data_IF_059227633447
#
_entry.id   IF_059227633447
#
_cell.length_a   1.000
_cell.length_b   1.000
_cell.length_c   1.000
_cell.angle_alpha   90.00
_cell.angle_beta   90.00
_cell.angle_gamma   90.00
#
_symmetry.space_group_name_H-M   'P 1'
#
loop_
_entity.id
_entity.type
_entity.pdbx_description
1 polymer ?
#
# COMPACT_ATOMS: atom_id res chain seq x y z
N UNK A 1 -11.38 -13.38 -2.33
CA UNK A 1 -11.90 -12.56 -1.25
C UNK A 1 -13.43 -12.99 -0.99
N UNK A 2 -13.87 -13.56 0.24
CA UNK A 2 -15.48 -14.07 0.50
C UNK A 2 -15.75 -12.66 0.21
N UNK A 3 -16.96 -12.73 -0.58
CA UNK A 3 -18.15 -11.35 -0.68
C UNK A 3 -18.89 -11.69 0.42
N UNK A 4 -18.43 -10.51 1.61
CA UNK A 4 -19.97 -10.42 1.97
C UNK A 4 -21.42 -10.25 2.10
N UNK A 5 -21.84 -11.34 0.91
CA UNK A 5 -23.26 -11.51 0.39
C UNK A 5 -24.20 -11.58 1.93
N UNK A 6 -25.09 -10.97 1.90
CA UNK A 6 -26.00 -11.16 2.83
C UNK A 6 -26.56 -12.55 2.85
N UNK A 7 -26.49 -13.18 3.55
CA UNK A 7 -27.06 -14.75 3.50
C UNK A 7 -28.11 -14.76 4.33
N UNK A 8 -29.60 -14.50 4.08
CA UNK A 8 -30.60 -14.52 4.84
C UNK A 8 -31.32 -15.59 4.23
N UNK A 9 -30.91 -16.50 5.28
CA UNK A 9 -31.63 -18.11 4.97
C UNK A 9 -32.37 -17.86 6.28
N UNK A 10 -34.03 -17.87 5.53
CA UNK A 10 -35.13 -17.55 6.31
C UNK A 10 -35.72 -19.00 6.93
N UNK A 11 -35.18 -19.29 8.09
CA UNK A 11 -35.81 -20.73 8.72
C UNK A 11 -37.15 -19.86 10.03
N UNK A 12 -38.49 -20.56 9.85
CA UNK A 12 -39.14 -19.95 10.36
C UNK A 12 -39.35 -20.50 11.98
N UNK A 13 -39.27 -19.27 12.87
CA UNK A 13 -39.13 -19.46 14.21
C UNK A 13 -38.02 -19.20 15.22
N UNK A 14 -36.84 -18.86 14.78
CA UNK A 14 -35.64 -18.62 15.22
C UNK A 14 -35.29 -16.98 15.36
N UNK A 15 -34.93 -16.36 16.31
CA UNK A 15 -34.12 -14.87 16.60
C UNK A 15 -33.65 -14.91 15.41
N UNK A 16 -33.90 -13.83 14.26
CA UNK A 16 -32.61 -13.21 13.13
C UNK A 16 -31.30 -13.23 13.98
N UNK A 17 -30.45 -14.29 13.61
CA UNK A 17 -28.99 -14.24 13.89
C UNK A 17 -28.06 -13.20 12.59
N UNK A 18 -28.34 -12.06 13.20
CA UNK A 18 -27.38 -11.75 12.21
C UNK A 18 -25.61 -12.23 12.20
N UNK A 19 -25.52 -13.05 11.25
CA UNK A 19 -23.90 -13.20 10.92
C UNK A 19 -23.06 -11.96 10.88
N UNK A 20 -22.75 -11.64 11.61
CA UNK A 20 -21.87 -10.15 11.45
C UNK A 20 -20.79 -11.51 11.33
N UNK A 21 -19.94 -10.68 10.23
CA UNK A 21 -18.75 -11.23 9.42
C UNK A 21 -17.78 -11.53 10.89
N UNK A 22 -17.25 -12.45 10.92
CA UNK A 22 -16.36 -12.28 12.13
C UNK A 22 -15.05 -11.56 12.27
N UNK A 23 -15.04 -11.20 10.73
CA UNK A 23 -14.13 -9.43 10.97
C UNK A 23 -14.59 -8.78 11.31
N UNK A 24 -15.57 -7.97 11.23
CA UNK A 24 -16.84 -6.96 11.90
C UNK A 24 -16.32 -6.79 13.78
N UNK A 25 -15.78 -7.98 14.20
CA UNK A 25 -15.70 -8.60 15.44
C UNK A 25 -14.24 -7.49 16.21
N UNK A 26 -13.24 -7.70 15.15
CA UNK A 26 -12.19 -7.25 14.98
C UNK A 26 -12.12 -5.46 15.21
N UNK A 27 -11.05 -4.87 15.96
CA UNK A 27 -11.52 -3.14 16.02
C UNK A 27 -10.94 -3.10 14.57
N UNK A 28 -10.86 -1.67 14.41
CA UNK A 28 -11.02 -1.07 12.77
C UNK A 28 -9.59 -1.33 12.61
N UNK A 29 -8.25 -0.36 13.28
CA UNK A 29 -7.39 -0.95 13.61
C UNK A 29 -6.42 -2.13 12.60
N UNK A 30 -7.01 -3.11 13.31
CA UNK A 30 -6.43 -4.06 12.89
C UNK A 30 -7.25 -4.82 12.03
N UNK A 31 -8.42 -4.51 11.22
CA UNK A 31 -8.83 -4.79 9.98
C UNK A 31 -8.00 -3.66 9.38
N UNK A 32 -7.73 -3.00 9.33
CA UNK A 32 -7.35 -2.01 8.60
C UNK A 32 -5.69 -2.73 7.61
N UNK A 33 -5.15 -3.28 8.89
CA UNK A 33 -3.90 -3.53 8.67
C UNK A 33 -4.02 -4.53 7.44
N UNK A 34 -4.71 -5.14 7.11
CA UNK A 34 -4.94 -6.38 5.88
C UNK A 34 -5.31 -5.51 4.65
N UNK A 35 -5.49 -4.44 4.73
CA UNK A 35 -6.22 -3.31 3.30
C UNK A 35 -4.74 -2.89 3.36
N UNK A 36 -4.08 -2.13 3.99
CA UNK A 36 -3.05 -1.66 4.05
C UNK A 36 -1.67 -2.55 3.90
N UNK A 37 -1.95 -4.04 4.13
CA UNK A 37 -0.54 -5.18 3.89
C UNK A 37 -0.95 -5.52 2.17
N UNK A 38 -2.20 -5.43 1.70
CA UNK A 38 -2.41 -5.67 0.52
C UNK A 38 -1.75 -4.40 -0.36
N UNK A 39 -2.12 -3.43 0.07
CA UNK A 39 -2.05 -2.17 -1.09
C UNK A 39 -0.47 -2.14 -1.19
N UNK A 40 0.76 -2.23 0.54
CA UNK A 40 1.79 -2.32 0.33
C UNK A 40 2.11 -3.68 -0.79
N UNK A 41 1.94 -4.64 -0.51
CA UNK A 41 2.64 -6.07 -1.84
C UNK A 41 1.98 -5.49 -3.31
N UNK A 42 1.48 -4.90 -3.71
CA UNK A 42 1.37 -3.78 -4.79
C UNK A 42 1.97 -2.90 -5.30
N UNK A 43 2.19 -2.42 -3.83
CA UNK A 43 3.10 -1.23 -4.35
C UNK A 43 4.55 -1.99 -4.21
N UNK A 44 4.94 -2.57 -3.41
CA UNK A 44 6.39 -3.19 -3.86
C UNK A 44 6.38 -3.92 -5.40
N UNK A 45 5.12 -4.78 -6.12
CA UNK A 45 5.75 -4.84 -7.26
C UNK A 45 5.77 -3.87 -7.88
N UNK A 46 5.14 -2.79 -7.57
CA UNK A 46 5.61 -1.48 -8.72
C UNK A 46 6.27 -1.16 -8.57
N UNK A 47 7.25 -0.61 -7.41
CA UNK A 47 7.92 -0.29 -7.34
C UNK A 47 9.23 -1.44 -7.68
N UNK A 48 8.75 -2.34 -7.87
CA UNK A 48 10.21 -3.35 -8.10
C UNK A 48 10.51 -3.29 -9.23
N UNK A 49 9.22 -3.35 -10.25
CA UNK A 49 9.16 -3.40 -11.66
C UNK A 49 9.25 -2.09 -12.45
N UNK A 50 9.45 -0.93 -11.55
CA UNK A 50 9.43 0.56 -12.06
C UNK A 50 11.25 0.16 -12.06
N UNK A 51 11.72 0.53 -11.03
CA UNK A 51 13.07 0.50 -11.16
C UNK A 51 14.00 -0.48 -11.96
N UNK A 52 13.64 -1.61 -12.14
CA UNK A 52 13.82 -2.71 -12.84
C UNK A 52 14.01 -2.39 -14.47
N UNK A 53 12.70 -1.79 -14.56
CA UNK A 53 12.51 -1.11 -16.48
C UNK A 53 12.94 0.05 -16.31
N UNK A 54 13.05 1.24 -15.48
CA UNK A 54 13.77 2.63 -15.77
C UNK A 54 14.72 3.26 -15.32
N UNK A 55 14.94 1.99 -14.37
CA UNK A 55 16.17 2.08 -12.81
C UNK A 55 16.19 3.45 -12.02
N UNK A 56 17.09 3.83 -11.23
CA UNK A 56 16.46 5.19 -10.49
C UNK A 56 16.41 6.26 -10.78
N UNK A 57 16.71 6.71 -11.75
CA UNK A 57 16.78 8.06 -12.52
C UNK A 57 14.93 8.63 -12.55
N UNK A 58 15.05 9.90 -12.64
CA UNK A 58 13.19 10.07 -12.82
C UNK A 58 12.61 10.12 -14.45
N UNK A 59 12.33 9.26 -14.52
CA UNK A 59 11.26 9.09 -15.93
C UNK A 59 10.09 9.57 -16.29
N UNK A 60 9.62 9.94 -17.35
CA UNK A 60 8.90 10.82 -17.86
C UNK A 60 7.31 10.22 -17.41
N UNK A 61 6.32 10.62 -16.67
CA UNK A 61 5.02 10.40 -16.18
C UNK A 61 5.57 10.09 -14.94
N UNK A 62 6.76 10.12 -14.21
CA UNK A 62 6.52 9.72 -12.74
C UNK A 62 6.24 10.91 -12.13
N UNK A 63 5.96 10.57 -10.76
CA UNK A 63 4.63 11.47 -10.10
C UNK A 63 5.53 11.98 -8.99
N UNK A 64 5.39 13.45 -8.24
CA UNK A 64 5.35 13.81 -7.04
C UNK A 64 4.60 13.18 -6.07
N UNK A 65 4.99 13.88 -4.44
CA UNK A 65 4.01 13.79 -3.42
C UNK A 65 2.69 14.52 -3.37
N UNK A 66 2.72 15.63 -4.65
CA UNK A 66 1.15 15.82 -4.96
C UNK A 66 0.61 15.49 -6.27
N UNK A 67 0.89 14.40 -6.66
CA UNK A 67 0.26 13.27 -7.33
C UNK A 67 0.48 13.94 -9.14
N UNK A 68 1.57 15.19 -9.49
CA UNK A 68 1.74 15.82 -10.34
C UNK A 68 2.72 14.86 -11.17
N UNK A 69 2.90 15.34 -12.29
CA UNK A 69 4.11 14.87 -13.03
C UNK A 69 5.36 15.52 -12.47
N UNK A 70 6.61 15.08 -12.62
CA UNK A 70 7.38 15.58 -11.76
C UNK A 70 8.65 15.51 -13.38
N UNK A 71 9.06 16.90 -13.58
CA UNK A 71 10.40 16.72 -14.50
C UNK A 71 11.60 15.95 -14.70
N UNK A 72 11.96 15.26 -15.35
CA UNK A 72 13.13 14.40 -15.87
C UNK A 72 14.48 14.82 -14.78
N UNK A 73 14.66 16.28 -14.68
CA UNK A 73 15.47 16.98 -13.98
C UNK A 73 15.59 16.84 -12.38
N UNK A 74 14.29 16.44 -11.71
CA UNK A 74 14.14 16.47 -10.47
C UNK A 74 14.81 15.20 -9.76
N UNK A 75 14.76 15.13 -8.29
CA UNK A 75 15.34 14.27 -7.67
C UNK A 75 14.88 12.89 -7.85
N UNK A 76 15.90 12.12 -8.02
CA UNK A 76 15.31 10.39 -7.77
C UNK A 76 14.76 10.61 -6.64
N UNK A 77 14.55 10.80 -5.41
CA UNK A 77 14.02 10.78 -4.06
C UNK A 77 12.40 11.76 -4.24
N UNK A 78 12.26 12.54 -5.08
CA UNK A 78 11.23 13.01 -5.22
C UNK A 78 9.96 12.17 -5.95
N UNK A 79 10.52 10.99 -6.53
CA UNK A 79 9.65 9.76 -7.05
C UNK A 79 8.85 9.46 -6.34
N UNK A 80 7.22 9.55 -6.12
CA UNK A 80 6.33 9.14 -5.34
C UNK A 80 5.45 8.06 -6.91
N UNK A 81 4.88 7.09 -5.24
CA UNK A 81 4.12 5.75 -6.38
C UNK A 81 2.92 5.85 -5.81
N UNK A 82 1.89 6.36 -5.97
CA UNK A 82 0.11 6.07 -5.58
C UNK A 82 -0.13 4.70 -5.02
N UNK A 83 -0.91 4.82 -4.18
CA UNK A 83 -1.52 3.75 -3.52
C UNK A 83 -2.56 3.36 -4.36
N UNK A 84 -3.52 2.31 -4.86
CA UNK A 84 -4.74 1.91 -4.85
C UNK A 84 -5.16 2.53 -3.96
N UNK A 85 -7.02 3.16 -4.29
CA UNK A 85 -7.50 3.71 -3.86
C UNK A 85 -8.08 5.42 -4.47
N UNK A 86 -8.81 5.46 -3.83
CA UNK A 86 -9.63 7.33 -4.53
C UNK A 86 -7.94 8.53 -4.53
N UNK A 87 -6.97 8.12 -5.44
CA UNK A 87 -6.34 8.43 -5.78
C UNK A 87 -6.69 9.19 -7.52
N UNK A 88 -7.95 10.39 -8.16
CA UNK A 88 -7.88 10.14 -9.33
C UNK A 88 -6.67 11.14 -9.92
N UNK A 89 -5.38 11.44 -9.08
CA UNK A 89 -4.18 12.03 -9.57
C UNK A 89 -3.07 11.01 -10.49
N UNK A 90 -3.83 9.52 -10.19
CA UNK A 90 -2.40 8.55 -10.92
C UNK A 90 -3.35 7.82 -12.38
N UNK A 91 -4.87 8.23 -12.70
CA UNK A 91 -4.98 7.37 -13.56
C UNK A 91 -4.77 7.69 -15.35
N UNK A 92 -4.12 8.68 -15.66
CA UNK A 92 -3.56 8.64 -16.48
C UNK A 92 -1.81 8.27 -16.28
N UNK A 93 -1.25 7.45 -15.25
CA UNK A 93 0.08 6.74 -15.44
C UNK A 93 0.02 5.17 -15.39
N UNK A 94 1.17 4.97 -16.13
CA UNK A 94 1.66 3.97 -16.45
C UNK A 94 1.82 2.98 -15.30
N UNK A 95 1.64 3.24 -13.76
CA UNK A 95 0.90 2.51 -12.87
C UNK A 95 -0.09 2.48 -12.61
N UNK A 96 -1.04 2.86 -12.93
CA UNK A 96 -2.48 2.77 -13.26
C UNK A 96 -3.26 1.65 -13.80
N UNK A 97 -2.10 1.23 -15.10
CA UNK A 97 -2.32 -0.40 -16.06
C UNK A 97 -1.81 -1.35 -15.14
N UNK A 98 -0.27 -1.32 -14.67
CA UNK A 98 0.08 -2.29 -13.76
C UNK A 98 -0.98 -2.54 -12.33
N UNK A 99 -1.09 -1.71 -11.65
CA UNK A 99 -2.42 -1.80 -10.73
C UNK A 99 -3.70 -2.66 -11.41
N UNK A 100 -4.03 -2.35 -12.56
CA UNK A 100 -5.19 -2.48 -12.94
C UNK A 100 -5.17 -4.44 -13.17
N UNK A 101 -4.25 -4.51 -13.63
CA UNK A 101 -3.81 -6.27 -14.22
C UNK A 101 -3.49 -6.90 -12.84
N UNK A 102 -2.85 -6.50 -11.82
CA UNK A 102 -2.84 -7.28 -10.85
C UNK A 102 -3.85 -7.39 -10.05
N UNK A 103 -4.95 -6.10 -9.88
CA UNK A 103 -6.10 -6.43 -9.16
C UNK A 103 -7.02 -7.23 -10.37
N UNK A 104 -6.93 -7.40 -11.70
CA UNK A 104 -7.84 -8.11 -11.95
C UNK A 104 -7.85 -9.80 -12.24
N UNK A 105 -6.47 -10.26 -11.96
CA UNK A 105 -5.84 -10.88 -11.79
C UNK A 105 -6.18 -11.61 -10.38
N UNK A 106 -6.53 -11.08 -9.10
CA UNK A 106 -6.80 -11.46 -7.77
C UNK A 106 -8.80 -10.88 -7.90
N UNK A 107 -9.38 -10.88 -8.88
CA UNK A 107 -10.61 -10.69 -9.30
C UNK A 107 -11.39 -9.30 -8.56
N UNK A 108 -10.73 -8.41 -8.41
CA UNK A 108 -10.35 -7.01 -7.75
C UNK A 108 -10.69 -5.86 -9.03
N UNK A 109 -11.27 -4.56 -8.59
CA UNK A 109 -11.15 -3.36 -8.98
C UNK A 109 -10.94 -2.39 -8.06
N UNK A 110 -10.40 -1.31 -8.71
CA UNK A 110 -9.81 -0.28 -8.33
C UNK A 110 -11.04 0.54 -7.33
N UNK A 111 -11.92 0.19 -7.85
CA UNK A 111 -13.88 0.53 -6.97
C UNK A 111 -13.67 -0.39 -5.97
N UNK A 112 -13.25 -1.46 -5.79
CA UNK A 112 -13.13 -2.51 -4.86
C UNK A 112 -12.29 -1.32 -3.15
N UNK A 113 -11.23 -1.22 -2.96
CA UNK A 113 -10.65 -0.11 -2.35
C UNK A 113 -11.64 0.80 -2.03
N UNK A 114 -12.71 1.71 -2.95
CA UNK A 114 -13.11 2.84 -2.38
C UNK A 114 -14.18 2.41 -1.58
N UNK A 115 -15.17 0.97 -1.34
CA UNK A 115 -16.00 0.70 -0.62
C UNK A 115 -15.15 0.42 0.75
N UNK A 116 -14.27 0.17 1.01
CA UNK A 116 -13.68 0.20 2.45
C UNK A 116 -13.00 1.26 2.53
N UNK A 117 -12.95 2.23 2.23
CA UNK A 117 -12.47 3.88 2.90
C UNK A 117 -14.20 4.46 3.67
N UNK A 118 -15.03 3.69 4.23
CA UNK A 118 -15.72 3.93 5.08
C UNK A 118 -15.34 2.94 6.51
N UNK A 119 -15.02 1.66 6.12
CA UNK A 119 -15.11 0.90 6.68
C UNK A 119 -13.33 0.90 7.77
N UNK A 120 -12.61 0.81 7.20
CA UNK A 120 -10.86 1.09 7.19
C UNK A 120 -10.65 2.39 7.04
N UNK A 121 -8.97 2.45 8.06
CA UNK A 121 -8.86 3.53 8.03
C UNK A 121 -7.47 4.14 7.14
N UNK A 122 -7.88 4.90 5.54
CA UNK A 122 -7.00 4.88 4.44
C UNK A 122 -6.42 6.14 4.85
N UNK A 123 -5.12 6.15 5.07
CA UNK A 123 -4.76 7.45 5.28
C UNK A 123 -3.40 8.20 4.44
N UNK A 124 -2.51 7.07 3.38
CA UNK A 124 -1.89 7.09 2.78
C UNK A 124 -2.10 7.17 1.03
N UNK A 125 -1.94 8.44 0.66
CA UNK A 125 -2.51 8.32 -0.99
C UNK A 125 -0.99 7.77 -1.84
N UNK A 126 -0.09 8.32 -1.43
CA UNK A 126 1.03 7.90 -2.14
C UNK A 126 2.40 7.53 -1.34
N UNK A 127 3.25 7.01 -1.80
CA UNK A 127 4.55 6.33 -0.71
C UNK A 127 6.10 6.89 -1.82
N UNK A 128 7.03 7.15 -1.06
CA UNK A 128 8.34 7.79 -1.80
C UNK A 128 8.68 6.43 -2.68
N UNK A 129 9.25 6.38 -3.87
CA UNK A 129 10.03 5.36 -4.05
C UNK A 129 11.14 5.21 -3.64
N UNK A 130 11.98 6.15 -3.33
CA UNK A 130 13.58 6.47 -2.73
C UNK A 130 13.36 6.83 -1.54
N UNK A 131 13.88 6.92 -0.28
CA UNK A 131 13.98 7.22 0.56
C UNK A 131 15.81 7.75 0.90
N UNK A 132 16.64 8.95 1.44
CA UNK A 132 17.64 9.31 1.59
C UNK A 132 17.16 9.50 2.84
N UNK A 133 18.31 8.75 3.53
CA UNK A 133 17.88 8.24 5.19
C UNK A 133 19.58 10.15 5.65
N UNK A 134 19.07 10.83 6.37
CA UNK A 134 19.74 11.84 6.80
C UNK A 134 20.25 11.58 8.04
N UNK A 135 21.69 12.64 8.09
CA UNK A 135 22.21 12.09 9.44
C UNK A 135 22.98 10.96 9.66
N UNK A 136 23.39 9.76 8.84
CA UNK A 136 23.88 8.73 8.92
C UNK A 136 24.93 8.91 9.66
N UNK A 137 25.37 7.97 10.92
CA UNK A 137 26.46 8.03 11.45
C UNK A 137 26.85 6.69 11.69
N UNK A 138 28.13 6.09 11.37
CA UNK A 138 28.62 4.73 11.45
C UNK A 138 29.90 4.43 11.90
N UNK A 139 30.39 3.12 12.79
CA UNK A 139 31.33 2.89 13.19
C UNK A 139 32.07 1.61 13.50
N UNK A 140 32.67 1.51 12.55
CA UNK A 140 33.08 -0.29 13.20
C UNK A 140 33.75 -0.57 14.62
N UNK A 141 32.91 -1.39 15.26
CA UNK A 141 33.37 -1.76 16.68
C UNK A 141 33.80 -3.30 16.69
N UNK A 142 34.83 -3.82 16.93
CA UNK A 142 35.21 -5.18 17.30
C UNK A 142 34.92 -5.26 18.58
N UNK A 143 34.08 -6.56 18.83
CA UNK A 143 33.45 -7.14 19.96
C UNK A 143 34.04 -8.91 19.70
N UNK A 144 34.52 -9.61 21.32
CA UNK A 144 34.19 -11.05 20.95
C UNK A 144 33.33 -11.68 21.60
N UNK A 145 32.21 -10.97 22.81
CA UNK A 145 31.04 -11.39 23.14
C UNK A 145 30.17 -10.91 22.55
N UNK A 146 29.11 -11.84 21.87
CA UNK A 146 28.09 -11.42 21.25
C UNK A 146 26.70 -10.97 21.82
N UNK A 147 26.77 -10.83 23.48
CA UNK A 147 26.35 -10.28 24.41
C UNK A 147 26.38 -8.94 24.60
N UNK A 148 27.80 -8.54 24.22
CA UNK A 148 28.39 -6.93 24.30
C UNK A 148 27.15 -5.73 24.10
N UNK A 149 26.98 -4.90 24.99
CA UNK A 149 25.78 -3.58 24.14
C UNK A 149 26.60 -2.72 23.33
N UNK A 150 26.45 -2.62 22.22
CA UNK A 150 27.36 -1.78 21.27
C UNK A 150 27.35 -0.61 20.94
N UNK A 151 26.00 -0.43 21.20
CA UNK A 151 25.13 1.00 20.94
C UNK A 151 25.67 1.78 22.30
N UNK A 152 26.68 2.51 21.51
CA UNK A 152 27.29 3.87 22.05
C UNK A 152 25.94 5.23 22.43
N UNK A 153 26.11 5.76 23.70
CA UNK A 153 25.24 6.82 23.43
C UNK A 153 25.68 7.92 23.14
#
# INVERSE_FOLDING_TARGET
MAMCGEWSETFPGRLMLKFQCITDALPMNLRSLYVHAYQSLLWNKVASRRIAEHGAAVHQGDLGFDGKKISTEASPFDICIPLPGKTVAFEDSYVSQWYEDMLTEDGLTNSSFSSLEDRFALGETARPLLICPQDVKWKFIRYSDPRAYLQVR
#
